data_IF_412231402357
#
_entry.id   IF_412231402357
#
_cell.length_a   1.000
_cell.length_b   1.000
_cell.length_c   1.000
_cell.angle_alpha   90.00
_cell.angle_beta   90.00
_cell.angle_gamma   90.00
#
_symmetry.space_group_name_H-M   'P 1'
#
loop_
_entity.id
_entity.type
_entity.pdbx_description
1 polymer ?
#
# COMPACT_ATOMS: atom_id res chain seq x y z
N UNK A 1 12.69 -15.42 16.06
CA UNK A 1 11.93 -14.31 14.82
C UNK A 1 13.03 -13.19 13.47
N UNK A 2 11.91 -13.11 12.74
CA UNK A 2 12.25 -12.54 11.53
C UNK A 2 12.67 -11.26 11.73
N UNK A 3 13.88 -10.50 10.78
CA UNK A 3 13.72 -9.57 11.14
C UNK A 3 12.71 -8.84 9.72
N UNK A 4 12.29 -7.45 9.94
CA UNK A 4 11.58 -7.04 9.27
C UNK A 4 12.38 -6.59 8.23
N UNK A 5 11.46 -7.09 6.49
CA UNK A 5 12.30 -7.15 5.42
C UNK A 5 12.06 -5.53 5.18
N UNK A 6 13.31 -5.32 4.31
CA UNK A 6 13.88 -3.85 4.00
C UNK A 6 12.42 -2.97 3.55
N UNK A 7 12.31 -3.70 2.55
CA UNK A 7 10.95 -2.60 1.78
C UNK A 7 9.84 -2.66 2.56
N UNK A 8 9.04 -4.20 3.49
CA UNK A 8 8.69 -2.81 4.82
C UNK A 8 8.34 -1.92 5.48
N UNK A 9 10.28 -2.09 5.99
CA UNK A 9 10.76 -0.54 7.15
C UNK A 9 10.65 0.41 6.09
N UNK A 10 10.66 0.50 4.68
CA UNK A 10 10.78 1.49 4.15
C UNK A 10 9.34 2.09 3.65
N UNK A 11 8.01 1.09 3.75
CA UNK A 11 6.93 1.67 3.93
C UNK A 11 6.18 2.33 4.53
N UNK A 12 6.79 0.98 5.95
CA UNK A 12 6.35 2.09 7.35
C UNK A 12 7.40 3.12 7.63
N UNK A 13 8.15 3.29 7.15
CA UNK A 13 8.66 4.81 7.07
C UNK A 13 7.87 5.94 6.72
N UNK A 14 7.52 5.46 5.30
CA UNK A 14 6.61 6.52 4.38
C UNK A 14 5.68 6.65 5.27
N UNK A 15 5.08 6.22 5.79
CA UNK A 15 3.64 5.78 6.64
C UNK A 15 4.17 6.58 7.64
N UNK A 16 4.60 6.79 8.35
CA UNK A 16 5.68 7.49 10.13
C UNK A 16 5.35 9.13 8.96
N UNK A 17 6.26 9.40 7.70
CA UNK A 17 6.45 10.62 7.22
C UNK A 17 4.28 11.57 7.38
N UNK A 18 3.86 10.57 6.57
CA UNK A 18 2.26 10.83 5.99
C UNK A 18 1.40 11.18 7.40
N UNK A 19 1.70 10.49 8.59
CA UNK A 19 1.30 10.97 9.55
C UNK A 19 1.54 11.87 10.14
N UNK A 20 3.04 12.52 9.92
CA UNK A 20 3.75 13.96 10.64
C UNK A 20 2.77 14.84 9.56
N UNK A 21 2.83 14.67 8.33
CA UNK A 21 1.97 15.92 7.39
C UNK A 21 0.86 15.78 7.79
N UNK A 22 -0.10 14.97 8.94
CA UNK A 22 -1.65 14.86 9.06
C UNK A 22 -1.74 14.12 8.29
N UNK A 23 -1.58 13.30 7.16
CA UNK A 23 -2.38 11.96 6.87
C UNK A 23 -2.57 11.15 7.34
N UNK A 24 -3.38 10.01 7.33
CA UNK A 24 -3.71 8.63 7.50
C UNK A 24 -2.31 8.25 7.45
N UNK A 25 -1.85 7.72 8.12
CA UNK A 25 -0.19 6.90 8.30
C UNK A 25 -0.51 5.81 7.18
N UNK A 26 -0.39 5.22 5.85
CA UNK A 26 -0.05 4.12 5.32
C UNK A 26 1.03 4.77 3.95
N UNK A 27 2.29 3.85 4.09
CA UNK A 27 3.05 4.27 3.23
C UNK A 27 2.88 2.79 2.29
N UNK A 28 3.47 3.00 0.73
CA UNK A 28 3.77 1.77 0.12
C UNK A 28 4.83 1.98 -0.89
N UNK A 29 5.66 1.07 -0.73
CA UNK A 29 6.74 0.77 -1.96
C UNK A 29 6.79 -0.04 -2.82
N UNK A 30 7.60 0.12 -4.25
CA UNK A 30 7.67 -0.66 -5.37
C UNK A 30 8.73 -0.90 -5.25
N UNK A 31 8.80 -2.51 -5.48
CA UNK A 31 10.27 -2.84 -5.79
C UNK A 31 10.10 -3.18 -7.06
N UNK A 32 11.42 -3.67 -7.86
CA UNK A 32 11.61 -4.13 -9.14
C UNK A 32 12.91 -4.52 -9.79
N UNK A 33 13.18 -5.60 -9.77
CA UNK A 33 14.63 -6.24 -9.99
C UNK A 33 15.35 -6.24 -8.55
N UNK A 34 14.55 -6.09 -7.36
CA UNK A 34 15.23 -6.27 -5.97
C UNK A 34 15.43 -4.83 -5.70
N UNK A 35 15.49 -3.89 -6.47
CA UNK A 35 15.56 -2.23 -6.18
C UNK A 35 14.07 -1.69 -5.71
N UNK A 36 14.24 -0.64 -4.33
CA UNK A 36 13.12 0.37 -4.20
C UNK A 36 12.97 1.24 -5.46
N UNK A 37 11.71 1.22 -6.32
CA UNK A 37 11.85 2.03 -7.74
C UNK A 37 11.07 3.11 -7.68
N UNK A 38 9.70 3.12 -6.54
CA UNK A 38 8.83 3.89 -5.98
C UNK A 38 8.83 3.98 -4.46
N UNK A 39 8.41 5.42 -3.38
CA UNK A 39 7.95 4.91 -2.19
C UNK A 39 6.84 6.45 -2.13
N UNK A 40 6.27 6.16 -1.36
CA UNK A 40 4.55 7.30 -1.10
C UNK A 40 4.30 6.76 0.29
N UNK A 41 3.57 7.89 0.81
CA UNK A 41 2.56 7.88 1.91
C UNK A 41 1.68 8.38 1.32
N UNK A 42 0.81 8.27 1.99
CA UNK A 42 -0.97 8.37 1.85
C UNK A 42 -1.15 9.97 1.66
N UNK A 43 -1.19 10.90 0.68
CA UNK A 43 -1.47 12.46 0.82
C UNK A 43 -2.75 13.20 0.63
N UNK A 44 -4.34 12.33 0.59
CA UNK A 44 -5.00 12.95 -0.02
C UNK A 44 -5.84 14.46 0.23
N UNK A 45 -5.07 14.81 1.86
CA UNK A 45 -5.46 16.33 1.85
C UNK A 45 -4.41 17.18 1.28
N UNK A 46 -2.88 16.81 1.84
CA UNK A 46 -1.90 17.87 0.99
C UNK A 46 -2.02 17.77 -0.14
N UNK A 47 -2.52 16.84 -1.16
CA UNK A 47 -2.56 16.91 -2.63
C UNK A 47 -4.06 17.24 -3.30
N UNK A 48 -4.80 17.52 -2.00
CA UNK A 48 -6.38 18.02 -2.59
C UNK A 48 -6.67 16.85 -3.33
N UNK A 49 -6.04 15.89 -3.05
CA UNK A 49 -6.73 14.69 -4.13
C UNK A 49 -7.25 13.18 -3.71
N UNK A 50 -8.36 12.71 -3.93
CA UNK A 50 -9.06 11.96 -3.11
C UNK A 50 -8.49 10.46 -3.37
N UNK A 51 -8.09 10.68 -4.51
CA UNK A 51 -7.41 8.93 -5.12
C UNK A 51 -5.63 8.76 -4.23
N UNK A 52 -5.35 9.54 -3.50
CA UNK A 52 -3.81 9.61 -3.74
C UNK A 52 -3.54 9.09 -2.32
N UNK A 53 -3.90 7.91 -2.50
CA UNK A 53 -3.62 6.77 -1.59
C UNK A 53 -1.86 6.82 -1.97
N UNK A 54 -1.47 5.86 -0.80
CA UNK A 54 -0.19 5.33 -1.15
C UNK A 54 0.51 4.96 -1.98
N UNK A 55 -0.57 3.63 -2.39
CA UNK A 55 -0.82 2.78 -3.66
C UNK A 55 -0.73 3.01 -4.48
N UNK A 56 -1.74 4.56 -4.95
CA UNK A 56 -1.86 5.08 -6.30
C UNK A 56 -0.59 5.55 -6.75
N UNK A 57 0.04 6.57 -5.47
CA UNK A 57 1.11 7.64 -5.63
C UNK A 57 2.56 6.62 -5.71
N UNK A 58 2.88 5.37 -5.06
CA UNK A 58 3.62 4.50 -5.39
C UNK A 58 3.35 3.91 -6.70
N UNK A 59 2.89 3.34 -7.69
CA UNK A 59 2.32 2.90 -8.77
C UNK A 59 2.62 4.15 -10.05
N UNK A 60 2.05 5.09 -9.48
CA UNK A 60 2.17 6.31 -10.55
C UNK A 60 3.45 6.46 -10.88
N UNK A 61 4.44 6.73 -9.48
CA UNK A 61 5.80 6.99 -9.25
C UNK A 61 7.03 5.75 -10.27
N UNK A 62 6.59 4.47 -10.27
CA UNK A 62 7.33 3.47 -10.69
C UNK A 62 6.51 3.57 -12.13
N UNK A 63 5.79 3.60 -12.42
CA UNK A 63 5.23 3.64 -13.78
C UNK A 63 5.80 4.93 -14.75
N UNK A 64 5.96 5.87 -13.95
CA UNK A 64 6.30 6.91 -14.47
C UNK A 64 8.32 7.01 -14.46
N UNK A 65 8.84 6.40 -13.75
CA UNK A 65 10.46 6.26 -13.23
C UNK A 65 10.25 5.08 -14.75
N UNK A 66 9.61 3.68 -14.72
CA UNK A 66 10.30 2.62 -15.70
C UNK A 66 9.80 3.04 -17.17
N UNK A 67 9.07 3.86 -17.01
CA UNK A 67 8.56 4.16 -18.36
C UNK A 67 7.90 3.54 -19.11
N UNK A 68 6.46 2.88 -18.60
CA UNK A 68 5.74 1.82 -18.76
C UNK A 68 4.28 1.29 -17.80
N UNK A 69 3.31 1.21 -18.22
CA UNK A 69 2.16 1.50 -17.89
C UNK A 69 1.95 -0.15 -16.41
N UNK A 70 2.16 -1.26 -17.27
CA UNK A 70 2.58 -2.17 -16.96
C UNK A 70 3.99 -3.14 -16.48
N UNK A 71 3.54 -3.36 -14.41
CA UNK A 71 4.74 -3.28 -13.39
C UNK A 71 4.78 -5.15 -13.36
N UNK A 72 4.54 -5.74 -14.27
CA UNK A 72 4.54 -7.39 -14.06
C UNK A 72 5.39 -7.77 -13.62
N UNK A 73 7.06 -7.24 -13.14
CA UNK A 73 8.06 -7.49 -12.79
C UNK A 73 7.94 -6.93 -10.85
N UNK A 74 7.18 -6.29 -11.09
CA UNK A 74 7.43 -5.83 -9.54
C UNK A 74 6.31 -6.13 -8.43
N UNK A 75 7.05 -5.71 -7.39
CA UNK A 75 6.17 -6.08 -5.95
C UNK A 75 5.80 -4.94 -5.64
N UNK A 76 4.49 -4.87 -4.87
CA UNK A 76 3.96 -3.71 -3.87
C UNK A 76 3.79 -4.14 -2.72
N UNK A 77 5.39 -3.38 -1.76
CA UNK A 77 4.77 -2.67 -0.16
C UNK A 77 3.73 -2.43 0.04
N UNK A 78 2.83 -2.64 1.23
CA UNK A 78 2.04 -1.43 1.80
C UNK A 78 1.37 -2.16 3.30
N UNK A 79 2.01 -0.74 3.92
CA UNK A 79 1.46 -0.80 5.52
C UNK A 79 -0.13 -1.77 5.66
N UNK A 80 -1.11 -1.32 5.36
CA UNK A 80 -2.44 -1.71 5.44
C UNK A 80 -2.72 -2.12 4.25
N UNK A 81 -3.84 -2.99 4.51
CA UNK A 81 -4.88 -3.74 3.41
C UNK A 81 -5.30 -2.92 2.36
N UNK A 82 -4.98 -3.19 0.92
CA UNK A 82 -5.39 -2.37 0.33
C UNK A 82 -7.34 -2.08 0.08
N UNK A 83 -7.73 -0.95 -0.40
CA UNK A 83 -9.29 -0.49 -0.47
C UNK A 83 -9.59 -1.14 -1.90
N UNK A 84 -10.92 -0.69 -2.22
CA UNK A 84 -11.27 -1.40 -3.08
C UNK A 84 -10.47 -0.65 -4.47
N UNK A 85 -10.32 0.63 -4.72
CA UNK A 85 -9.71 1.96 -5.61
C UNK A 85 -8.36 0.94 -5.38
N UNK A 86 -7.86 0.97 -4.37
CA UNK A 86 -6.65 0.27 -4.97
C UNK A 86 -6.22 -0.78 -5.17
N UNK A 87 -6.79 -1.47 -4.76
CA UNK A 87 -7.23 -3.16 -5.61
C UNK A 87 -7.20 -3.32 -6.62
N UNK A 88 -8.34 -2.42 -6.93
CA UNK A 88 -8.25 -2.23 -8.32
C UNK A 88 -6.92 -1.90 -9.77
N UNK A 89 -6.50 -0.44 -8.59
CA UNK A 89 -4.91 -0.07 -9.84
C UNK A 89 -4.13 -1.00 -9.33
N UNK A 90 -3.68 -2.04 -8.63
CA UNK A 90 -2.92 -3.13 -7.94
C UNK A 90 -3.17 -3.71 -9.85
N UNK A 91 -4.60 -4.17 -10.14
CA UNK A 91 -4.80 -5.49 -11.06
C UNK A 91 -4.56 -4.45 -12.47
N UNK A 92 -4.96 -3.40 -12.34
CA UNK A 92 -4.56 -2.73 -13.50
C UNK A 92 -3.04 -2.35 -13.69
N UNK A 93 -2.04 -2.46 -13.17
CA UNK A 93 -0.49 -2.36 -13.27
C UNK A 93 0.08 -3.76 -13.40
N UNK A 94 -0.80 -4.62 -13.19
CA UNK A 94 -0.70 -6.02 -12.97
C UNK A 94 0.74 -6.04 -12.25
N UNK A 95 0.70 -5.90 -11.13
CA UNK A 95 1.31 -6.21 -9.84
C UNK A 95 2.14 -7.96 -9.91
N UNK A 96 3.32 -8.06 -9.43
CA UNK A 96 3.76 -9.67 -9.24
C UNK A 96 2.99 -9.81 -8.03
N UNK A 97 3.31 -9.36 -7.15
CA UNK A 97 3.24 -9.88 -5.32
C UNK A 97 2.42 -8.62 -4.69
N UNK A 98 1.31 -8.92 -4.11
CA UNK A 98 1.15 -7.52 -2.87
C UNK A 98 1.60 -8.17 -1.40
N UNK A 99 2.52 -7.31 -0.80
CA UNK A 99 2.72 -7.76 0.90
C UNK A 99 2.25 -6.47 1.53
N UNK A 100 1.05 -6.99 2.08
CA UNK A 100 0.63 -6.22 3.46
C UNK A 100 0.78 -6.15 4.77
N UNK A 101 0.73 -5.08 5.28
CA UNK A 101 0.80 -5.13 6.84
C UNK A 101 0.01 -5.65 7.60
N UNK A 102 -0.93 -4.63 8.59
CA UNK A 102 -2.13 -4.59 9.23
C UNK A 102 -3.65 -4.98 8.00
N UNK A 103 -4.28 -6.26 8.68
CA UNK A 103 -5.68 -5.81 8.00
C UNK A 103 -6.45 -5.16 7.92
N UNK A 104 -7.58 -4.62 7.11
CA UNK A 104 -8.93 -3.80 7.35
C UNK A 104 -9.91 -4.40 7.36
N UNK A 105 -11.01 -4.72 8.26
CA UNK A 105 -11.69 -5.36 8.38
C UNK A 105 -12.97 -3.97 8.23
N UNK A 106 -12.69 -2.80 7.96
CA UNK A 106 -13.71 -2.36 7.57
C UNK A 106 -13.70 -1.84 6.14
N UNK A 107 -11.97 -1.11 5.70
CA UNK A 107 -11.97 -0.66 4.31
C UNK A 107 -11.22 -1.60 3.43
N UNK A 108 -10.87 -2.44 4.41
CA UNK A 108 -10.12 -3.49 2.86
C UNK A 108 -10.59 -4.13 1.88
N UNK A 109 -10.47 -4.32 0.78
CA UNK A 109 -10.78 -5.39 0.16
C UNK A 109 -10.08 -6.26 -1.02
N UNK A 110 -8.98 -6.80 -0.03
CA UNK A 110 -8.08 -8.01 -0.36
C UNK A 110 -8.69 -9.39 0.21
N UNK A 111 -8.43 -9.44 1.83
CA UNK A 111 -9.25 -10.29 2.75
C UNK A 111 -9.97 -10.22 3.11
N UNK A 112 -10.95 -9.16 2.65
CA UNK A 112 -12.11 -8.46 3.50
C UNK A 112 -13.04 -7.68 2.40
N UNK A 113 -14.30 -7.34 2.88
CA UNK A 113 -14.64 -6.81 1.45
C UNK A 113 -15.36 -7.28 0.58
N UNK A 114 -14.87 -7.15 -0.41
CA UNK A 114 -15.23 -7.30 -2.13
C UNK A 114 -14.44 -8.78 -2.70
N UNK A 115 -13.25 -8.35 -1.57
CA UNK A 115 -11.85 -9.45 -1.64
C UNK A 115 -12.32 -9.53 -3.36
N UNK A 116 -11.34 -8.37 -3.79
CA UNK A 116 -11.72 -7.77 -5.29
C UNK A 116 -11.23 -8.67 -6.02
N UNK A 117 -9.75 -9.47 -5.72
CA UNK A 117 -8.79 -10.36 -6.53
C UNK A 117 -9.37 -11.74 -6.66
N UNK A 118 -10.80 -11.76 -5.86
CA UNK A 118 -11.55 -13.67 -5.64
C UNK A 118 -12.40 -13.17 -7.13
N UNK A 119 -12.65 -11.73 -7.68
CA UNK A 119 -13.72 -11.77 -8.35
C UNK A 119 -14.20 -11.89 -10.02
N UNK A 120 -14.75 -12.62 -10.61
CA UNK A 120 -15.21 -13.06 -11.41
C UNK A 120 -14.46 -12.15 -12.53
N UNK A 121 -14.86 -10.86 -12.53
CA UNK A 121 -14.29 -9.82 -13.81
C UNK A 121 -13.15 -9.33 -13.10
N UNK A 122 -12.37 -9.99 -12.24
CA UNK A 122 -10.54 -9.09 -12.17
C UNK A 122 -9.78 -10.07 -12.99
N UNK A 123 -9.18 -9.30 -13.84
CA UNK A 123 -8.52 -10.13 -15.02
C UNK A 123 -7.13 -10.29 -14.55
N UNK A 124 -6.68 -9.86 -13.42
CA UNK A 124 -5.45 -10.12 -13.03
C UNK A 124 -5.10 -9.90 -11.58
N UNK A 125 -4.91 -11.40 -10.98
CA UNK A 125 -4.10 -11.61 -9.57
C UNK A 125 -2.75 -11.05 -9.26
N UNK A 126 -2.70 -10.85 -8.38
CA UNK A 126 -0.89 -10.69 -7.59
C UNK A 126 -1.31 -11.93 -6.69
N UNK A 127 0.14 -12.41 -6.44
CA UNK A 127 0.29 -13.15 -5.25
C UNK A 127 0.10 -12.29 -3.38
N UNK A 128 -0.40 -12.81 -2.73
CA UNK A 128 -0.85 -12.30 -1.78
C UNK A 128 -0.66 -12.66 -0.66
N UNK A 129 0.48 -11.58 0.47
CA UNK A 129 1.01 -11.78 1.60
C UNK A 129 0.57 -11.08 2.24
N UNK A 130 0.03 -11.76 3.72
CA UNK A 130 -0.52 -10.59 4.75
C UNK A 130 0.12 -10.38 6.30
N UNK A 131 0.27 -9.61 6.75
CA UNK A 131 0.47 -9.38 8.04
C UNK A 131 2.16 -9.87 8.82
N UNK A 132 2.62 -8.81 7.56
CA UNK A 132 4.10 -8.18 7.17
C UNK A 132 4.66 -7.42 7.93
N UNK A 133 5.12 -7.14 9.16
CA UNK A 133 4.69 -5.95 10.07
C UNK A 133 3.64 -5.60 10.55
N UNK A 134 3.12 -6.21 10.77
CA UNK A 134 1.31 -5.84 11.10
C UNK A 134 1.14 -5.26 12.35
N UNK A 135 1.70 -5.49 13.67
CA UNK A 135 2.13 -4.84 14.45
C UNK A 135 2.31 -3.39 14.94
N UNK A 136 3.61 -3.27 14.05
CA UNK A 136 3.79 -1.72 13.64
C UNK A 136 2.97 -0.95 12.72
N UNK A 137 2.52 -1.53 11.96
CA UNK A 137 1.92 -1.10 11.16
C UNK A 137 0.03 -0.75 12.33
N UNK A 138 -0.06 -1.31 12.71
CA UNK A 138 -1.36 -1.47 13.47
C UNK A 138 -1.22 -0.19 14.42
N UNK A 139 -0.25 -0.42 14.67
CA UNK A 139 0.17 1.18 16.13
C UNK A 139 0.14 1.82 15.57
N UNK A 140 0.81 2.57 14.39
CA UNK A 140 1.04 3.57 13.82
C UNK A 140 -0.47 4.11 13.62
N UNK A 141 -1.49 3.84 13.25
CA UNK A 141 -3.00 3.79 13.03
C UNK A 141 -3.66 3.96 14.17
N UNK A 142 -3.16 3.33 15.19
CA UNK A 142 -3.77 3.20 16.50
C UNK A 142 -3.42 4.87 17.21
N UNK A 143 -2.51 5.29 17.06
CA UNK A 143 -1.67 6.33 17.78
C UNK A 143 -2.25 7.52 16.41
N UNK A 144 -2.10 7.67 15.57
CA UNK A 144 -2.95 8.42 14.91
C UNK A 144 -4.20 9.11 15.17
N UNK A 145 -5.00 8.32 14.82
CA UNK A 145 -6.07 7.99 14.96
C UNK A 145 -6.94 8.53 16.98
N UNK A 146 -6.14 8.08 17.81
CA UNK A 146 -6.01 8.32 19.44
C UNK A 146 -5.80 9.64 19.68
N UNK A 147 -5.13 10.49 18.91
CA UNK A 147 -4.04 11.76 19.07
C UNK A 147 -5.23 12.51 18.34
N UNK A 148 -6.29 12.45 17.66
CA UNK A 148 -7.36 12.94 17.19
C UNK A 148 -8.54 12.94 17.81
N UNK A 149 -9.11 12.07 18.82
CA UNK A 149 -10.03 12.05 19.51
C UNK A 149 -9.97 12.80 20.72
N UNK A 150 -8.79 13.42 20.75
CA UNK A 150 -8.30 13.72 22.19
C UNK A 150 -8.61 15.48 21.76
#
# INVERSE_FOLDING_TARGET
MFPMPPAMRAALEAARGAGEAGEVPVGAVIVCGGKIVASAGNAPRGLHDPTAHAEIRAIREAAARLGRERLEDCDLWVTLEPCAMCAGAIAHARIARLYFGASDPKGGAVEHGPRFFTQPTCHHRPEVYGGIGESEAAALLREFFAARRG
#
